data_IF_802918547230
#
_entry.id   IF_802918547230
#
_cell.length_a   1.000
_cell.length_b   1.000
_cell.length_c   1.000
_cell.angle_alpha   90.00
_cell.angle_beta   90.00
_cell.angle_gamma   90.00
#
_symmetry.space_group_name_H-M   'P 1'
#
loop_
_entity.id
_entity.type
_entity.pdbx_description
1 polymer ?
#
# COMPACT_ATOMS: atom_id res chain seq x y z
N UNK A 1 -3.01 -27.91 2.63
CA UNK A 1 -1.48 -26.69 2.23
C UNK A 1 -1.15 -27.54 1.20
N UNK A 2 -0.70 -26.95 0.02
CA UNK A 2 -0.01 -27.37 -1.20
C UNK A 2 1.33 -27.48 -0.90
N UNK A 3 2.19 -29.24 -0.75
CA UNK A 3 3.06 -29.51 -0.97
C UNK A 3 3.80 -30.28 -2.15
N UNK A 4 4.87 -29.34 -2.46
CA UNK A 4 5.88 -29.26 -3.95
C UNK A 4 6.21 -31.09 -3.83
N UNK A 5 6.62 -31.94 -3.29
CA UNK A 5 7.36 -33.13 -3.09
C UNK A 5 5.88 -33.71 -3.07
N UNK A 6 4.69 -33.95 -3.15
CA UNK A 6 3.68 -35.12 -3.03
C UNK A 6 4.02 -35.74 -4.51
N UNK A 7 4.08 -37.20 -4.44
CA UNK A 7 4.46 -38.17 -5.10
C UNK A 7 3.01 -38.36 -5.69
N UNK A 8 2.22 -38.05 -5.47
CA UNK A 8 0.68 -38.66 -6.03
C UNK A 8 0.07 -37.66 -6.64
N UNK A 9 -0.09 -36.14 -6.15
CA UNK A 9 -0.58 -35.41 -6.41
C UNK A 9 0.30 -33.93 -6.85
N UNK A 10 -0.28 -33.98 -8.31
CA UNK A 10 0.59 -32.59 -8.50
C UNK A 10 0.16 -30.69 -8.15
N UNK A 11 1.09 -30.03 -8.33
CA UNK A 11 1.10 -28.60 -7.49
C UNK A 11 -0.52 -28.00 -8.28
N UNK A 12 -0.72 -28.79 -9.23
CA UNK A 12 -2.11 -28.36 -9.82
C UNK A 12 -3.46 -28.94 -9.58
N UNK A 13 -3.37 -30.32 -9.33
CA UNK A 13 -4.43 -30.67 -8.90
C UNK A 13 -4.95 -30.47 -7.15
N UNK A 14 -3.66 -29.97 -6.45
CA UNK A 14 -3.62 -29.71 -5.09
C UNK A 14 -4.54 -28.08 -4.99
N UNK A 15 -3.79 -27.21 -5.96
CA UNK A 15 -4.18 -26.05 -5.90
C UNK A 15 -6.13 -26.40 -6.42
N UNK A 16 -6.39 -26.82 -7.22
CA UNK A 16 -7.67 -26.69 -7.73
C UNK A 16 -8.55 -28.10 -6.85
N UNK A 17 -7.92 -28.99 -5.93
CA UNK A 17 -8.63 -29.23 -4.64
C UNK A 17 -8.72 -28.09 -3.10
N UNK A 18 -8.14 -27.20 -2.85
CA UNK A 18 -8.27 -26.18 -2.28
C UNK A 18 -8.68 -24.91 -2.76
N UNK A 19 -9.27 -24.94 -4.13
CA UNK A 19 -10.19 -23.53 -4.96
C UNK A 19 -8.80 -22.08 -4.69
N UNK A 20 -7.44 -22.56 -4.98
CA UNK A 20 -6.76 -21.17 -5.18
C UNK A 20 -6.50 -21.71 -6.35
N UNK A 21 -5.53 -20.50 -6.70
CA UNK A 21 -5.35 -20.57 -8.34
C UNK A 21 -3.56 -21.20 -8.24
N UNK A 22 -3.06 -21.40 -9.41
CA UNK A 22 -1.70 -22.15 -9.33
C UNK A 22 -0.76 -20.68 -9.33
N UNK A 23 -1.16 -19.88 -9.91
CA UNK A 23 -0.81 -18.40 -9.78
C UNK A 23 -0.22 -18.08 -8.59
N UNK A 24 -1.22 -18.19 -7.50
CA UNK A 24 -1.27 -17.73 -6.52
C UNK A 24 -0.47 -18.25 -5.36
N UNK A 25 -0.18 -19.64 -5.75
CA UNK A 25 0.42 -20.46 -4.88
C UNK A 25 1.95 -20.42 -5.19
N UNK A 26 2.53 -19.68 -6.76
CA UNK A 26 3.94 -19.45 -6.76
C UNK A 26 3.88 -18.00 -6.60
N UNK A 27 3.06 -16.85 -6.34
CA UNK A 27 3.56 -15.70 -5.85
C UNK A 27 3.60 -15.31 -4.91
N UNK A 28 5.08 -15.02 -5.00
CA UNK A 28 5.73 -14.25 -3.61
C UNK A 28 5.31 -13.47 -3.56
N UNK A 29 4.98 -12.57 -2.68
CA UNK A 29 4.93 -10.90 -2.68
C UNK A 29 6.17 -10.39 -2.24
N UNK A 30 6.37 -9.64 -3.22
CA UNK A 30 7.71 -8.61 -3.14
C UNK A 30 7.81 -7.52 -2.45
N UNK A 31 8.32 -7.21 -1.37
CA UNK A 31 8.40 -6.20 -0.41
C UNK A 31 8.31 -5.03 -1.38
N UNK A 32 8.78 -4.01 -0.56
CA UNK A 32 8.89 -2.01 -1.25
C UNK A 32 10.35 -2.20 -1.54
N UNK A 33 10.60 -1.06 -2.16
CA UNK A 33 11.92 -0.95 -2.83
C UNK A 33 12.47 0.44 -1.78
N UNK A 34 13.79 0.09 -1.34
CA UNK A 34 14.47 1.21 -0.59
C UNK A 34 13.88 2.75 -0.91
N UNK A 35 13.64 3.38 -2.41
CA UNK A 35 12.99 4.45 -2.58
C UNK A 35 11.71 4.74 -1.56
N UNK A 36 10.67 3.59 -2.12
CA UNK A 36 9.49 3.66 -1.28
C UNK A 36 9.54 3.56 0.31
N UNK A 37 10.41 2.81 1.02
CA UNK A 37 10.38 2.65 1.96
C UNK A 37 11.13 4.29 2.82
N UNK A 38 12.15 4.96 1.93
CA UNK A 38 12.19 6.76 2.34
C UNK A 38 11.20 7.20 2.12
N UNK A 39 10.31 7.32 1.59
CA UNK A 39 9.16 7.83 1.01
C UNK A 39 8.09 7.47 1.74
N UNK A 40 7.93 6.33 2.68
CA UNK A 40 6.94 6.30 3.38
C UNK A 40 7.40 6.76 4.86
N UNK A 41 8.62 6.55 4.92
CA UNK A 41 9.57 7.29 6.25
C UNK A 41 8.67 9.18 6.35
N UNK A 42 9.30 10.23 5.16
CA UNK A 42 8.44 11.29 5.17
C UNK A 42 7.29 11.25 4.92
N UNK A 43 6.19 10.67 4.03
CA UNK A 43 5.01 10.07 4.11
C UNK A 43 4.94 10.65 5.65
N UNK A 44 5.19 9.47 6.39
CA UNK A 44 4.35 9.56 8.09
C UNK A 44 5.12 10.66 8.74
N UNK A 45 6.47 11.35 8.97
CA UNK A 45 6.91 11.86 9.58
C UNK A 45 5.88 13.57 8.88
N UNK A 46 5.63 13.82 7.78
CA UNK A 46 4.94 14.57 7.49
C UNK A 46 3.34 14.53 7.67
N UNK A 47 3.23 13.66 7.79
CA UNK A 47 1.34 13.46 8.46
C UNK A 47 1.29 13.63 9.49
N UNK A 48 2.02 13.05 10.67
CA UNK A 48 2.48 13.59 11.99
C UNK A 48 2.44 15.33 12.05
N UNK A 49 2.74 15.73 11.42
CA UNK A 49 3.22 17.36 11.43
C UNK A 49 1.47 17.98 10.91
N UNK A 50 0.78 17.27 10.05
CA UNK A 50 -0.33 17.53 9.04
C UNK A 50 -0.79 16.18 8.84
N UNK A 51 -2.46 16.44 9.41
CA UNK A 51 -2.79 15.07 9.47
C UNK A 51 -4.13 15.33 8.73
N UNK A 52 -4.40 16.39 7.95
CA UNK A 52 -5.23 16.94 7.32
C UNK A 52 -4.58 16.68 5.63
N UNK A 53 -3.27 16.19 5.11
CA UNK A 53 -2.41 16.14 4.13
C UNK A 53 -3.02 15.22 3.07
N UNK A 54 -3.95 15.45 1.94
CA UNK A 54 -4.36 14.41 1.09
C UNK A 54 -2.97 14.15 0.30
N UNK A 55 -3.17 12.90 -0.46
CA UNK A 55 -2.17 12.72 -1.54
C UNK A 55 -1.70 13.72 -2.63
N UNK A 56 -2.70 14.91 -2.96
CA UNK A 56 -2.37 15.96 -3.50
C UNK A 56 -1.50 16.29 -2.66
N UNK A 57 -1.27 16.71 -1.51
CA UNK A 57 -0.67 17.85 -0.74
C UNK A 57 0.28 17.51 -0.24
N UNK A 58 0.56 16.24 -0.13
CA UNK A 58 1.82 14.71 0.27
C UNK A 58 2.61 14.93 -1.24
N UNK A 59 2.46 15.14 -1.97
CA UNK A 59 3.06 14.93 -3.31
C UNK A 59 3.37 15.78 -3.45
N UNK A 60 2.87 17.28 -3.98
CA UNK A 60 3.49 18.36 -3.36
C UNK A 60 4.98 18.57 -2.62
N UNK A 61 4.50 18.50 -1.50
CA UNK A 61 5.54 18.86 -0.13
C UNK A 61 6.59 17.76 -0.67
N UNK A 62 6.90 16.32 -0.92
CA UNK A 62 7.76 15.45 -1.11
C UNK A 62 8.70 16.11 -2.93
N UNK A 63 7.86 16.96 -3.94
CA UNK A 63 8.20 17.69 -4.35
C UNK A 63 9.36 18.56 -4.34
N UNK A 64 8.36 19.25 -3.76
CA UNK A 64 9.03 20.18 -2.88
C UNK A 64 10.30 20.11 -2.15
N UNK A 65 10.66 19.10 -1.64
CA UNK A 65 11.84 18.39 -0.74
C UNK A 65 12.86 17.33 -2.35
N UNK A 66 12.29 17.82 -3.66
CA UNK A 66 13.63 17.12 -4.54
C UNK A 66 12.94 15.97 -4.72
N UNK A 67 11.92 15.47 -4.75
CA UNK A 67 10.96 13.90 -5.53
C UNK A 67 10.92 14.27 -6.14
N UNK A 68 11.13 13.31 -7.16
CA UNK A 68 10.30 13.08 -8.46
C UNK A 68 9.16 12.25 -8.52
N UNK A 69 8.19 12.36 -7.59
CA UNK A 69 7.06 11.23 -7.53
C UNK A 69 5.62 11.86 -8.26
N UNK A 70 5.13 10.98 -8.26
CA UNK A 70 3.86 11.31 -8.88
C UNK A 70 2.63 10.94 -7.65
N UNK A 71 1.62 11.85 -8.70
CA UNK A 71 -0.11 11.17 -7.23
C UNK A 71 -0.11 9.77 -6.87
N UNK A 72 -0.36 9.15 -8.03
CA UNK A 72 -0.52 7.68 -8.12
C UNK A 72 0.31 6.88 -7.02
N UNK A 73 1.97 7.05 -7.20
CA UNK A 73 2.71 6.28 -6.16
C UNK A 73 1.99 6.96 -4.78
N UNK A 74 2.36 8.10 -4.55
CA UNK A 74 2.14 7.74 -2.81
C UNK A 74 0.86 7.78 -2.62
N UNK A 75 -0.29 7.98 -3.75
CA UNK A 75 -1.60 7.36 -2.72
C UNK A 75 -1.88 5.94 -2.75
N UNK A 76 -0.72 5.15 -3.42
CA UNK A 76 -0.97 4.05 -3.29
C UNK A 76 0.19 3.78 -2.16
N UNK A 77 1.18 4.32 -1.50
CA UNK A 77 1.98 4.19 -0.23
C UNK A 77 1.32 4.56 0.43
N UNK A 78 0.63 5.76 0.65
CA UNK A 78 -0.45 6.23 1.64
C UNK A 78 -1.43 4.92 2.52
N UNK A 79 -2.23 4.27 1.46
CA UNK A 79 -2.76 3.26 1.50
C UNK A 79 -2.44 2.06 1.66
N UNK A 80 -1.58 1.76 1.63
CA UNK A 80 -0.29 1.08 2.65
C UNK A 80 -0.32 0.95 3.72
N UNK A 81 0.27 2.08 3.85
CA UNK A 81 0.48 2.40 6.01
C UNK A 81 -0.71 3.08 6.35
N UNK A 82 -1.64 3.16 5.59
CA UNK A 82 -3.22 3.42 6.38
C UNK A 82 -3.74 4.33 6.43
N UNK A 83 -2.90 5.39 5.75
CA UNK A 83 -3.13 6.65 6.16
C UNK A 83 -4.02 7.84 5.30
N UNK A 84 -5.40 7.93 6.46
CA UNK A 84 -6.13 8.83 5.87
C UNK A 84 -6.17 10.32 6.03
N UNK A 85 -6.56 11.56 5.26
CA UNK A 85 -6.24 12.69 5.84
C UNK A 85 -7.53 12.89 6.81
N UNK A 86 -7.43 13.65 8.09
CA UNK A 86 -8.93 13.93 9.24
C UNK A 86 -8.90 15.61 8.42
N UNK A 87 -10.46 15.11 7.86
CA UNK A 87 -10.60 16.60 7.84
C UNK A 87 -12.17 16.67 8.75
N UNK A 88 -11.85 18.03 8.95
CA UNK A 88 -12.75 18.43 10.07
C UNK A 88 -14.43 18.60 9.57
N UNK A 89 -15.25 17.63 10.22
CA UNK A 89 -16.77 17.63 9.60
C UNK A 89 -17.13 19.41 10.06
N UNK A 90 -18.03 19.63 9.40
CA UNK A 90 -18.66 21.00 9.88
C UNK A 90 -19.96 20.76 11.08
N UNK A 91 -19.47 20.70 12.22
CA UNK A 91 -20.58 20.61 13.04
C UNK A 91 -21.21 21.74 13.07
N UNK A 92 -22.50 21.34 12.26
CA UNK A 92 -23.85 22.06 11.60
C UNK A 92 -24.28 23.12 13.21
N UNK A 93 -24.05 24.14 12.47
CA UNK A 93 -25.01 25.42 13.08
C UNK A 93 -26.07 24.53 12.44
N UNK A 94 -26.94 24.37 13.26
CA UNK A 94 -28.56 24.06 13.56
C UNK A 94 -29.01 25.32 13.50
N UNK A 95 -30.08 25.92 12.27
CA UNK A 95 -30.60 26.42 12.30
C UNK A 95 -32.20 26.61 12.82
#
# INVERSE_FOLDING_TARGET
>A
MVEKDNPNLSIGKQCNLLSISRSSFYYQPKGETAMNLMLMRQIDEQFLETPFFGVRQMTWHLRNDGHLVNEKRIGRLMRLMGLMPIYQTRQGKGW
#
